data_IF_797443919154
#
_entry.id   IF_797443919154
#
_cell.length_a   1.000
_cell.length_b   1.000
_cell.length_c   1.000
_cell.angle_alpha   90.00
_cell.angle_beta   90.00
_cell.angle_gamma   90.00
#
_symmetry.space_group_name_H-M   'P 1'
#
loop_
_entity.id
_entity.type
_entity.pdbx_description
1 polymer ?
#
# COMPACT_ATOMS: atom_id res chain seq x y z
N UNK A 1 -1.10 1.49 -11.59
CA UNK A 1 -2.02 0.38 -11.67
C UNK A 1 -1.91 0.11 -13.60
N UNK A 2 -1.18 0.89 -14.41
CA UNK A 2 -0.97 0.27 -15.64
C UNK A 2 -0.35 -0.95 -15.78
N UNK A 3 0.29 -1.19 -14.94
CA UNK A 3 1.21 -2.21 -15.02
C UNK A 3 1.16 -2.96 -13.76
N UNK A 4 -0.30 -3.35 -13.44
CA UNK A 4 -0.34 -5.20 -12.44
C UNK A 4 -0.20 -6.10 -13.33
N UNK A 5 0.77 -6.77 -12.83
CA UNK A 5 0.96 -8.47 -13.90
C UNK A 5 0.37 -8.97 -12.92
N UNK A 6 -0.83 -9.41 -13.68
CA UNK A 6 -1.57 -10.62 -13.12
C UNK A 6 -0.65 -12.40 -12.83
N UNK A 7 0.65 -11.87 -12.97
CA UNK A 7 1.58 -13.19 -12.87
C UNK A 7 2.90 -12.71 -11.85
N UNK A 8 2.56 -11.46 -11.69
CA UNK A 8 3.34 -10.96 -10.02
C UNK A 8 2.82 -11.76 -8.89
N UNK A 9 3.94 -12.69 -8.70
CA UNK A 9 3.75 -13.24 -7.30
C UNK A 9 2.60 -12.63 -5.92
N UNK A 10 1.27 -12.99 -6.44
CA UNK A 10 0.12 -13.21 -5.96
C UNK A 10 -0.66 -14.78 -5.34
N UNK A 11 -0.84 -14.96 -4.44
CA UNK A 11 -1.65 -16.33 -4.16
C UNK A 11 -3.00 -15.86 -4.34
N UNK A 12 -3.64 -14.89 -5.03
CA UNK A 12 -5.40 -14.84 -4.99
C UNK A 12 -4.87 -14.12 -6.47
N UNK A 13 -5.33 -14.49 -7.51
CA UNK A 13 -5.40 -13.65 -8.79
C UNK A 13 -6.67 -12.99 -8.98
N UNK A 14 -7.96 -13.59 -8.12
CA UNK A 14 -8.83 -12.89 -8.27
C UNK A 14 -9.00 -11.91 -7.68
N UNK A 15 -8.15 -11.12 -6.07
CA UNK A 15 -7.89 -10.14 -5.97
C UNK A 15 -7.42 -9.11 -6.37
N UNK A 16 -6.55 -8.94 -7.36
CA UNK A 16 -5.99 -8.42 -8.32
C UNK A 16 -7.02 -8.13 -9.50
N UNK A 17 -7.25 -8.67 -9.81
CA UNK A 17 -8.96 -8.51 -11.25
C UNK A 17 -9.64 -7.90 -10.86
N UNK A 18 -10.35 -8.22 -9.45
CA UNK A 18 -11.68 -7.03 -8.85
C UNK A 18 -10.84 -5.88 -8.57
N UNK A 19 -9.77 -5.42 -8.09
CA UNK A 19 -8.99 -4.12 -7.60
C UNK A 19 -8.80 -3.50 -9.03
N UNK A 20 -8.35 -4.27 -10.04
CA UNK A 20 -8.44 -3.69 -11.51
C UNK A 20 -9.89 -2.96 -11.65
N UNK A 21 -11.10 -3.82 -11.58
CA UNK A 21 -12.30 -3.45 -11.81
C UNK A 21 -12.54 -2.08 -10.88
N UNK A 22 -12.60 -2.36 -9.36
CA UNK A 22 -12.35 -1.30 -8.64
C UNK A 22 -12.46 0.18 -9.03
N UNK A 23 -10.68 0.16 -9.59
CA UNK A 23 -10.12 1.25 -9.63
C UNK A 23 -10.26 1.91 -11.30
N UNK A 24 -10.85 1.18 -11.96
CA UNK A 24 -11.41 1.61 -14.08
C UNK A 24 -12.22 2.82 -13.27
N UNK A 25 -13.07 3.06 -12.77
CA UNK A 25 -13.49 4.68 -12.92
C UNK A 25 -13.08 5.59 -12.34
N UNK A 26 -11.77 5.29 -11.77
CA UNK A 26 -10.73 6.43 -10.79
C UNK A 26 -9.92 7.07 -11.89
N UNK A 27 -9.76 5.52 -12.91
CA UNK A 27 -8.73 5.36 -14.28
C UNK A 27 -9.03 6.35 -15.12
N UNK A 28 -10.52 5.96 -15.70
CA UNK A 28 -10.87 6.60 -17.05
C UNK A 28 -11.40 8.16 -16.97
N UNK A 29 -11.26 8.52 -15.07
CA UNK A 29 -11.94 9.72 -15.44
C UNK A 29 -10.26 10.52 -14.52
N UNK A 30 -9.16 10.18 -15.29
CA UNK A 30 -8.10 10.85 -15.30
C UNK A 30 -7.86 10.87 -13.05
N UNK A 31 -8.76 10.35 -12.21
CA UNK A 31 -8.12 10.76 -10.79
C UNK A 31 -7.21 9.78 -9.77
N UNK A 32 -6.49 9.29 -11.11
CA UNK A 32 -5.61 8.32 -10.16
C UNK A 32 -3.97 9.32 -10.06
N UNK A 33 -3.54 9.73 -8.99
CA UNK A 33 -1.95 9.84 -9.34
C UNK A 33 -1.03 8.61 -8.59
N UNK A 34 -0.57 7.89 -9.04
CA UNK A 34 0.84 6.95 -8.51
C UNK A 34 1.66 8.13 -8.37
N UNK A 35 2.51 6.80 -7.38
CA UNK A 35 3.88 7.28 -6.75
C UNK A 35 4.60 5.98 -6.77
N UNK A 36 6.20 5.79 -6.98
CA UNK A 36 7.25 5.00 -7.11
C UNK A 36 7.91 4.73 -4.93
N UNK A 37 7.81 3.96 -4.67
CA UNK A 37 9.13 3.91 -3.54
C UNK A 37 8.68 4.22 -2.64
N UNK A 38 9.64 5.05 -2.07
CA UNK A 38 9.59 6.16 -0.59
C UNK A 38 9.40 7.80 -1.10
N UNK A 39 8.37 8.05 -0.62
CA UNK A 39 8.10 9.46 -2.04
C UNK A 39 7.71 10.32 -0.72
N UNK A 40 7.82 11.69 -1.01
CA UNK A 40 6.69 12.44 -0.22
C UNK A 40 5.61 13.02 -1.24
N UNK A 41 4.41 13.01 -0.44
CA UNK A 41 3.53 13.34 -0.83
C UNK A 41 2.73 14.60 -1.07
N UNK A 42 2.74 14.92 0.64
CA UNK A 42 1.98 16.02 0.84
C UNK A 42 3.15 16.78 2.40
N UNK A 43 3.08 18.29 2.31
CA UNK A 43 3.36 18.64 3.73
C UNK A 43 3.38 17.07 4.95
N UNK A 44 4.42 16.90 5.60
CA UNK A 44 4.12 16.08 6.55
C UNK A 44 3.96 14.92 6.38
N UNK A 45 3.37 14.59 5.15
CA UNK A 45 2.88 13.05 4.91
C UNK A 45 3.63 12.09 3.93
N UNK A 46 4.78 11.05 4.01
CA UNK A 46 5.33 10.24 3.39
C UNK A 46 4.61 9.12 3.10
N UNK A 47 5.52 8.42 1.66
CA UNK A 47 4.84 7.19 1.57
C UNK A 47 6.24 6.62 2.11
N UNK A 48 6.43 4.68 2.52
CA UNK A 48 7.41 4.00 2.63
C UNK A 48 7.30 2.81 2.20
N UNK A 49 7.67 2.53 0.88
CA UNK A 49 7.98 1.10 0.55
C UNK A 49 7.93 -0.22 1.51
N UNK A 50 7.08 -0.99 1.35
CA UNK A 50 7.44 -2.31 2.63
C UNK A 50 6.83 -3.29 2.06
N UNK A 51 7.30 -3.81 0.52
CA UNK A 51 6.51 -4.82 0.08
C UNK A 51 6.86 -6.18 0.83
N UNK A 52 6.06 -6.76 0.42
CA UNK A 52 5.44 -8.38 1.55
C UNK A 52 3.81 -8.61 1.66
N UNK A 53 3.77 -8.18 1.99
CA UNK A 53 2.04 -8.86 2.11
C UNK A 53 1.54 -8.56 0.89
N UNK A 54 1.72 -7.28 -0.01
CA UNK A 54 1.82 -7.68 -1.53
C UNK A 54 3.41 -6.52 -2.11
N UNK A 55 3.53 -7.19 -3.26
CA UNK A 55 4.60 -6.04 -4.05
C UNK A 55 4.35 -4.18 -3.78
N UNK A 56 3.22 -3.96 -3.64
CA UNK A 56 3.25 -2.99 -3.94
C UNK A 56 2.58 -2.18 -2.45
N UNK A 57 2.73 -3.06 -1.56
CA UNK A 57 2.59 -2.75 0.03
C UNK A 57 3.33 -1.35 0.69
N UNK A 58 2.96 -0.27 1.01
CA UNK A 58 3.42 1.26 1.83
C UNK A 58 2.94 1.43 3.04
N UNK A 59 3.62 1.90 4.08
CA UNK A 59 3.10 2.43 4.98
C UNK A 59 3.25 3.81 4.38
N UNK A 60 2.20 5.01 5.09
CA UNK A 60 1.62 6.17 5.32
C UNK A 60 2.86 6.81 6.52
N UNK A 61 3.22 7.57 6.68
CA UNK A 61 4.15 8.13 7.99
C UNK A 61 3.68 9.83 8.13
N UNK A 62 2.67 10.17 8.84
CA UNK A 62 2.16 11.83 8.60
C UNK A 62 2.72 12.20 10.12
N UNK A 63 3.94 13.15 10.02
CA UNK A 63 4.56 13.86 10.69
C UNK A 63 4.39 15.40 10.56
N UNK A 64 3.71 15.84 12.10
CA UNK A 64 3.25 17.30 12.10
C UNK A 64 3.35 17.77 13.74
N UNK A 65 4.04 18.48 13.75
CA UNK A 65 4.27 19.50 15.56
C UNK A 65 5.41 18.68 16.25
N UNK A 66 6.01 17.71 15.25
CA UNK A 66 6.83 16.85 16.10
C UNK A 66 6.47 15.63 16.32
N UNK A 67 4.97 15.62 16.49
CA UNK A 67 4.14 14.52 16.73
C UNK A 67 4.34 13.77 15.33
N UNK A 68 3.87 12.26 15.87
CA UNK A 68 4.38 11.40 14.48
C UNK A 68 3.68 10.07 14.83
N UNK A 69 2.51 9.79 13.38
CA UNK A 69 1.81 8.28 13.54
C UNK A 69 2.15 7.86 12.04
N UNK A 70 2.00 6.20 12.30
CA UNK A 70 2.30 5.86 11.34
C UNK A 70 1.44 4.64 10.78
N UNK A 71 0.84 4.77 9.59
CA UNK A 71 -0.23 4.09 8.95
C UNK A 71 0.22 2.64 8.41
N UNK A 72 -0.06 1.67 8.90
CA UNK A 72 1.01 0.33 8.65
C UNK A 72 -0.17 -0.57 7.90
N UNK A 73 -1.09 0.12 7.22
CA UNK A 73 -2.09 -1.33 6.19
C UNK A 73 -1.80 -2.46 7.15
N UNK A 74 -1.78 -3.19 6.36
CA UNK A 74 -1.85 -5.07 6.39
C UNK A 74 -0.37 -5.47 6.95
N UNK A 75 0.43 -5.08 7.48
CA UNK A 75 1.21 -5.10 8.25
C UNK A 75 0.95 -6.42 9.67
N UNK A 76 0.64 -6.00 9.98
CA UNK A 76 -0.22 -7.10 11.02
C UNK A 76 -1.55 -7.06 10.74
N UNK A 77 -1.70 -8.73 11.39
CA UNK A 77 -3.26 -9.10 11.26
C UNK A 77 -3.50 -9.94 12.36
N UNK A 78 -3.11 -10.43 13.01
CA UNK A 78 -3.18 -10.90 14.43
C UNK A 78 -1.82 -10.68 15.36
N UNK A 79 -2.47 -9.49 16.25
CA UNK A 79 -1.30 -8.80 16.97
C UNK A 79 -0.88 -9.64 17.78
N UNK A 80 -1.52 -10.47 18.98
CA UNK A 80 -0.90 -11.45 19.84
C UNK A 80 -0.34 -12.21 19.32
N UNK A 81 -0.23 -13.03 18.36
CA UNK A 81 1.18 -13.89 17.59
C UNK A 81 2.17 -13.03 17.20
N UNK A 82 1.52 -12.32 16.10
CA UNK A 82 2.73 -11.59 15.38
C UNK A 82 3.63 -10.23 16.04
N UNK A 83 3.13 -10.01 17.06
CA UNK A 83 3.71 -8.98 18.01
C UNK A 83 5.04 -9.59 18.67
N UNK A 84 4.64 -10.82 19.20
CA UNK A 84 5.41 -11.91 19.49
C UNK A 84 6.36 -12.17 19.29
N UNK A 85 5.90 -12.93 18.34
CA UNK A 85 6.60 -14.15 16.82
C UNK A 85 6.80 -13.48 15.93
N UNK A 86 7.08 -11.97 15.03
CA UNK A 86 7.36 -11.23 13.70
C UNK A 86 7.94 -12.10 12.28
N UNK A 87 8.52 -13.73 12.69
CA UNK A 87 9.05 -14.24 11.77
C UNK A 87 8.11 -15.43 11.40
#
# INVERSE_FOLDING_TARGET
MQQADPNALSSNKNSFINAIKVFKPYQVTGKIKTFRGNSKLFPGLRAVATPGHTLGHTLFVLEDLGEKVVFCGDLIHIAVIQFASPD
#
